data_IF_809368324235
#
_entry.id   IF_809368324235
#
_cell.length_a   1.000
_cell.length_b   1.000
_cell.length_c   1.000
_cell.angle_alpha   90.00
_cell.angle_beta   90.00
_cell.angle_gamma   90.00
#
_symmetry.space_group_name_H-M   'P 1'
#
loop_
_entity.id
_entity.type
_entity.pdbx_description
1 polymer ?
#
# COMPACT_ATOMS: atom_id res chain seq x y z
N UNK A 1 -4.60 9.89 11.46
CA UNK A 1 -3.95 9.81 10.01
C UNK A 1 -3.83 8.32 10.03
N UNK A 2 -3.54 7.75 9.10
CA UNK A 2 -3.33 6.34 8.67
C UNK A 2 -1.96 5.74 8.07
N UNK A 3 -1.32 5.17 8.03
CA UNK A 3 0.08 4.70 7.32
C UNK A 3 -0.38 2.89 6.94
N UNK A 4 -0.28 3.06 5.66
CA UNK A 4 0.61 1.39 5.74
C UNK A 4 1.98 1.30 5.12
N UNK A 5 2.51 0.28 5.25
CA UNK A 5 3.76 -0.29 5.12
C UNK A 5 3.94 -1.29 3.64
N UNK A 6 4.66 -1.13 2.57
CA UNK A 6 4.98 -1.80 1.76
C UNK A 6 5.18 -3.29 2.27
N UNK A 7 5.22 -4.16 2.21
CA UNK A 7 5.39 -5.97 2.70
C UNK A 7 6.31 -6.56 1.61
N UNK A 8 5.84 -6.09 0.08
CA UNK A 8 6.46 -7.01 -1.05
C UNK A 8 5.77 -7.10 -1.75
N UNK A 9 6.41 -7.93 -2.95
CA UNK A 9 5.35 -8.24 -4.20
C UNK A 9 4.81 -9.82 -3.58
N UNK A 10 3.34 -9.25 -4.04
CA UNK A 10 2.66 -10.42 -4.07
C UNK A 10 1.93 -10.51 -5.50
N UNK A 11 1.95 -11.92 -5.79
CA UNK A 11 1.09 -12.26 -7.15
C UNK A 11 -0.54 -11.27 -7.54
N UNK A 12 -0.63 -11.31 -8.06
CA UNK A 12 -2.16 -10.75 -8.79
C UNK A 12 -3.02 -11.95 -8.90
N UNK A 13 -4.03 -11.85 -8.62
CA UNK A 13 -4.82 -13.00 -8.64
C UNK A 13 -6.52 -12.71 -9.91
N UNK A 14 -6.47 -13.53 -10.68
CA UNK A 14 -7.51 -13.70 -11.63
C UNK A 14 -8.96 -13.49 -10.58
N UNK A 15 -10.10 -12.59 -10.80
CA UNK A 15 -11.17 -12.15 -10.49
C UNK A 15 -12.41 -12.42 -11.40
N UNK A 16 -13.37 -12.63 -10.74
CA UNK A 16 -14.54 -13.18 -11.36
C UNK A 16 -15.39 -11.65 -12.19
N UNK A 17 -16.69 -11.43 -12.59
CA UNK A 17 -17.64 -10.42 -12.65
C UNK A 17 -17.76 -9.53 -11.63
N UNK A 18 -17.73 -10.02 -10.21
CA UNK A 18 -17.90 -9.55 -9.24
C UNK A 18 -16.76 -8.81 -8.45
N UNK A 19 -15.66 -9.44 -8.62
CA UNK A 19 -14.29 -9.18 -8.25
C UNK A 19 -14.05 -9.66 -7.23
N UNK A 20 -14.41 -10.65 -6.91
CA UNK A 20 -14.01 -12.40 -6.10
C UNK A 20 -12.65 -12.92 -6.78
N UNK A 21 -12.28 -13.58 -5.78
CA UNK A 21 -10.75 -14.23 -6.27
C UNK A 21 -11.41 -15.61 -7.24
N UNK A 22 -11.00 -15.71 -8.39
CA UNK A 22 -11.28 -17.23 -8.99
C UNK A 22 -9.70 -17.91 -8.01
N UNK A 23 -10.18 -19.22 -7.75
CA UNK A 23 -9.61 -20.29 -7.25
C UNK A 23 -9.39 -21.60 -8.41
N UNK A 24 -8.15 -22.32 -8.38
CA UNK A 24 -7.95 -23.14 -9.09
C UNK A 24 -8.73 -24.66 -8.91
N UNK A 25 -9.61 -25.15 -10.01
CA UNK A 25 -10.17 -26.05 -9.62
C UNK A 25 -9.74 -26.87 -10.37
N UNK A 26 -11.02 -28.58 -10.24
CA UNK A 26 -11.08 -29.42 -11.34
C UNK A 26 -12.60 -29.73 -11.73
N UNK A 27 -12.87 -30.22 -12.64
CA UNK A 27 -14.63 -30.82 -12.65
C UNK A 27 -14.26 -32.33 -12.61
N UNK A 28 -15.18 -33.25 -11.81
CA UNK A 28 -15.10 -34.77 -11.31
C UNK A 28 -15.53 -35.24 -12.43
N UNK A 29 -16.48 -36.08 -12.68
CA UNK A 29 -16.73 -37.30 -13.19
C UNK A 29 -18.17 -37.26 -13.32
N UNK A 30 -18.88 -36.12 -12.50
CA UNK A 30 -20.07 -36.56 -11.77
C UNK A 30 -20.16 -34.67 -11.95
N UNK A 31 -19.56 -34.13 -12.60
CA UNK A 31 -20.40 -32.80 -12.29
C UNK A 31 -19.31 -31.94 -11.84
N UNK A 32 -19.49 -32.33 -10.77
CA UNK A 32 -18.56 -31.30 -9.18
C UNK A 32 -17.85 -30.35 -9.79
N UNK A 33 -17.55 -29.19 -8.83
CA UNK A 33 -16.43 -28.75 -8.89
C UNK A 33 -15.01 -28.64 -7.64
N UNK A 34 -13.97 -29.40 -7.87
CA UNK A 34 -13.25 -29.23 -6.58
C UNK A 34 -11.98 -28.40 -6.71
N UNK A 35 -11.99 -27.94 -5.51
CA UNK A 35 -10.67 -26.95 -5.75
C UNK A 35 -9.61 -27.70 -5.27
N UNK A 36 -8.37 -26.93 -5.76
CA UNK A 36 -7.24 -27.34 -5.61
C UNK A 36 -6.69 -26.98 -4.71
N UNK A 37 -5.91 -27.56 -3.32
CA UNK A 37 -5.67 -26.53 -1.73
C UNK A 37 -4.29 -26.94 -1.88
N UNK A 38 -3.77 -26.01 -0.90
CA UNK A 38 -1.88 -25.54 -0.37
C UNK A 38 -2.00 -27.31 0.81
N UNK A 39 -0.42 -26.90 1.15
CA UNK A 39 -0.35 -28.00 1.89
C UNK A 39 -1.19 -27.31 3.52
N UNK A 40 -1.78 -26.64 3.46
CA UNK A 40 -2.53 -26.13 5.03
C UNK A 40 -3.58 -26.01 4.43
N UNK A 41 -4.48 -26.92 3.84
CA UNK A 41 -5.96 -26.94 3.06
C UNK A 41 -6.37 -25.65 2.62
N UNK A 42 -5.63 -24.33 2.14
CA UNK A 42 -6.20 -23.31 1.95
C UNK A 42 -6.47 -23.59 0.14
N UNK A 43 -7.82 -23.03 -0.27
CA UNK A 43 -7.50 -23.16 -1.81
C UNK A 43 -6.68 -22.42 -2.82
N UNK A 44 -6.35 -22.77 -3.77
CA UNK A 44 -5.16 -22.11 -4.68
C UNK A 44 -5.60 -21.28 -5.08
N UNK A 45 -5.44 -19.78 -5.17
CA UNK A 45 -5.66 -18.73 -5.60
C UNK A 45 -5.35 -18.59 -7.34
N UNK A 46 -5.64 -18.62 -8.53
CA UNK A 46 -5.85 -18.64 -9.85
C UNK A 46 -4.89 -17.54 -10.31
N UNK A 47 -3.32 -17.28 -10.48
CA UNK A 47 -2.87 -16.24 -10.92
C UNK A 47 -2.55 -15.70 -11.97
N UNK A 48 -2.73 -14.00 -12.24
CA UNK A 48 -2.36 -14.15 -13.61
C UNK A 48 -1.05 -13.84 -14.14
N UNK A 49 0.08 -14.16 -13.46
CA UNK A 49 1.17 -13.76 -13.81
C UNK A 49 1.83 -12.70 -13.48
N UNK A 50 0.94 -11.88 -13.02
CA UNK A 50 1.89 -10.76 -12.59
C UNK A 50 2.15 -10.16 -11.42
N UNK A 51 2.60 -9.28 -10.83
CA UNK A 51 2.50 -8.95 -9.31
C UNK A 51 2.62 -7.00 -9.06
N UNK A 52 1.59 -7.33 -8.12
CA UNK A 52 1.66 -5.61 -7.61
C UNK A 52 2.25 -5.76 -5.91
N UNK A 53 2.31 -4.69 -5.87
CA UNK A 53 2.93 -4.84 -4.21
C UNK A 53 1.78 -4.62 -2.99
N UNK A 54 1.94 -5.12 -2.41
CA UNK A 54 1.25 -5.45 -0.87
C UNK A 54 1.34 -4.48 0.46
N UNK A 55 0.81 -4.08 0.86
CA UNK A 55 0.74 -3.20 2.12
C UNK A 55 -0.01 -3.63 3.34
N UNK A 56 0.68 -3.25 4.42
CA UNK A 56 0.43 -4.06 5.71
C UNK A 56 -1.18 -2.87 5.95
N UNK A 57 -2.05 -3.88 6.44
CA UNK A 57 -2.97 -3.23 7.20
C UNK A 57 -2.91 -1.83 7.73
N UNK A 58 -3.64 -0.64 8.00
CA UNK A 58 -3.70 0.52 7.70
C UNK A 58 -3.81 0.66 9.32
N UNK A 59 -2.39 1.29 10.09
CA UNK A 59 -2.37 1.83 11.46
C UNK A 59 -2.76 3.06 11.89
N UNK A 60 -3.41 3.33 12.80
CA UNK A 60 -3.97 4.41 12.81
C UNK A 60 -2.74 5.45 13.67
N UNK A 61 -2.22 6.83 13.25
CA UNK A 61 -0.95 7.34 14.11
C UNK A 61 -1.57 9.06 13.88
N UNK A 62 -0.72 9.38 14.99
CA UNK A 62 -0.52 11.21 15.27
C UNK A 62 0.87 11.77 14.85
N UNK A 63 0.93 12.71 14.08
CA UNK A 63 2.06 13.60 13.45
C UNK A 63 2.10 14.70 13.11
N UNK A 64 2.63 15.82 12.79
CA UNK A 64 2.54 16.81 12.27
C UNK A 64 2.86 16.87 10.59
N UNK A 65 1.70 16.89 10.12
CA UNK A 65 2.24 17.11 8.72
C UNK A 65 1.97 18.37 8.34
N UNK A 66 3.00 18.93 7.30
CA UNK A 66 3.38 20.44 7.10
C UNK A 66 3.32 20.38 5.37
N UNK A 67 2.58 21.21 4.92
CA UNK A 67 2.14 21.41 3.69
C UNK A 67 3.37 22.34 3.10
N UNK A 68 4.72 21.95 2.58
CA UNK A 68 5.31 22.42 2.37
C UNK A 68 5.95 22.21 0.46
N UNK A 69 5.60 22.71 -0.10
CA UNK A 69 6.37 22.25 -1.57
C UNK A 69 6.76 23.89 -2.13
N UNK A 70 7.70 24.00 -1.67
CA UNK A 70 9.04 24.97 -1.75
C UNK A 70 9.64 24.49 -2.67
N UNK A 71 10.39 25.88 -3.92
CA UNK A 71 11.84 25.16 -4.86
C UNK A 71 12.80 25.29 -3.89
N UNK A 72 13.05 25.26 -2.64
CA UNK A 72 14.21 25.24 -1.57
C UNK A 72 14.33 23.89 -1.05
N UNK A 73 13.00 23.33 -0.70
CA UNK A 73 12.93 22.07 -0.20
C UNK A 73 13.26 21.22 -0.95
N UNK A 74 12.67 21.14 -2.09
CA UNK A 74 12.72 20.15 -3.48
C UNK A 74 14.04 19.64 -4.08
N UNK A 75 14.90 21.17 -4.09
CA UNK A 75 16.52 20.89 -4.33
C UNK A 75 17.04 20.45 -3.22
N UNK A 76 16.60 20.32 -2.14
CA UNK A 76 17.61 19.61 -0.66
C UNK A 76 17.42 18.10 -0.99
N UNK A 77 16.38 18.07 -1.24
CA UNK A 77 16.11 16.24 -1.35
C UNK A 77 15.98 15.28 -2.80
N UNK A 78 16.61 16.40 -3.76
CA UNK A 78 17.06 16.15 -5.28
C UNK A 78 15.65 15.49 -5.68
N UNK A 79 14.16 16.12 -5.28
CA UNK A 79 13.38 15.80 -5.92
C UNK A 79 12.89 17.07 -6.57
N UNK A 80 12.28 16.87 -8.06
CA UNK A 80 11.64 17.67 -8.93
C UNK A 80 10.46 18.48 -8.22
N UNK A 81 10.03 19.62 -8.43
CA UNK A 81 9.07 20.71 -7.56
C UNK A 81 7.74 19.64 -7.60
N UNK A 82 7.51 18.99 -8.72
CA UNK A 82 6.71 18.59 -8.78
C UNK A 82 5.62 17.35 -7.84
N UNK A 83 7.03 16.64 -7.95
CA UNK A 83 7.21 15.60 -6.93
C UNK A 83 6.78 15.81 -5.21
N UNK A 84 7.52 16.85 -4.98
CA UNK A 84 7.30 17.51 -3.69
C UNK A 84 6.32 18.16 -2.84
N UNK A 85 5.08 17.39 -2.25
CA UNK A 85 3.98 18.13 -1.47
C UNK A 85 3.79 18.17 -0.14
N UNK A 86 4.16 17.32 0.79
CA UNK A 86 4.19 17.36 1.80
C UNK A 86 5.67 16.50 2.71
N UNK A 87 5.49 17.34 3.75
CA UNK A 87 6.14 16.48 4.54
C UNK A 87 5.90 15.83 6.10
N UNK A 88 5.85 14.70 6.52
CA UNK A 88 5.67 14.63 8.16
C UNK A 88 7.24 14.17 8.86
N UNK A 89 6.98 15.06 10.03
CA UNK A 89 7.91 15.06 11.28
C UNK A 89 7.04 14.02 12.19
N UNK A 90 7.61 12.80 13.07
CA UNK A 90 7.93 12.54 13.99
C UNK A 90 9.43 11.91 14.58
N UNK A 91 8.81 11.76 16.17
CA UNK A 91 9.85 10.90 16.76
C UNK A 91 10.96 9.87 16.20
N UNK A 92 12.07 9.76 16.20
CA UNK A 92 13.08 8.80 15.88
C UNK A 92 12.48 7.81 16.57
N UNK A 93 12.08 6.13 15.73
CA UNK A 93 11.22 5.20 16.28
C UNK A 93 10.02 5.16 16.50
N UNK A 94 9.37 6.17 16.66
CA UNK A 94 7.84 6.29 16.95
C UNK A 94 7.33 5.50 16.12
N UNK A 95 7.28 5.22 14.67
CA UNK A 95 6.70 4.40 13.97
C UNK A 95 7.92 3.78 13.11
N UNK A 96 7.34 2.82 12.58
CA UNK A 96 8.53 1.93 11.37
C UNK A 96 8.29 1.90 9.78
N UNK A 97 8.05 3.48 9.73
CA UNK A 97 7.26 4.00 8.34
C UNK A 97 8.72 3.88 7.34
N UNK A 98 8.95 3.60 6.37
CA UNK A 98 9.79 3.60 5.53
C UNK A 98 9.32 3.98 4.26
N UNK A 99 10.11 4.21 3.07
CA UNK A 99 10.14 4.67 1.94
C UNK A 99 8.99 3.58 1.18
N UNK A 100 8.00 4.37 0.00
CA UNK A 100 7.09 3.06 -0.44
C UNK A 100 5.68 3.52 0.53
N UNK A 101 5.97 3.48 2.02
CA UNK A 101 4.37 3.40 2.55
C UNK A 101 3.31 4.91 2.05
N UNK A 102 2.58 3.73 2.10
CA UNK A 102 1.29 4.64 1.83
C UNK A 102 1.16 5.82 3.20
N UNK A 103 -0.19 7.13 2.94
CA UNK A 103 -0.60 7.83 4.04
C UNK A 103 -1.83 8.15 3.52
N UNK A 104 -2.73 7.74 4.60
CA UNK A 104 -3.77 8.36 4.60
C UNK A 104 -4.29 9.67 5.16
N UNK A 105 -4.99 10.88 5.12
CA UNK A 105 -5.04 12.28 5.88
C UNK A 105 -6.81 12.45 5.99
N UNK A 106 -7.08 12.36 4.74
CA UNK A 106 -8.65 13.17 4.91
C UNK A 106 -9.75 12.16 3.62
N UNK A 107 -8.80 10.90 3.27
CA UNK A 107 -9.48 9.79 2.34
C UNK A 107 -10.02 8.87 3.02
N UNK A 108 -10.67 7.72 2.81
CA UNK A 108 -11.22 6.35 3.71
C UNK A 108 -9.77 5.73 3.40
N UNK A 109 -10.01 4.46 4.10
CA UNK A 109 -8.83 3.59 2.96
C UNK A 109 -9.50 2.95 2.46
N UNK A 110 -9.15 2.93 0.75
CA UNK A 110 -9.89 2.14 -0.26
C UNK A 110 -9.23 0.56 -0.16
N UNK A 111 -10.32 -0.21 -0.65
CA UNK A 111 -9.45 -2.10 -0.70
C UNK A 111 -9.89 -2.34 -2.37
N UNK A 112 -8.90 -3.35 -2.87
CA UNK A 112 -9.17 -3.40 -4.09
C UNK A 112 -10.66 -4.86 -4.09
N UNK A 113 -10.42 -5.53 -3.16
CA UNK A 113 -11.55 -6.76 -2.69
C UNK A 113 -12.64 -6.03 -1.94
N UNK A 114 -13.47 -7.31 -1.70
CA UNK A 114 -14.66 -6.94 -0.89
C UNK A 114 -14.54 -7.39 0.20
N UNK A 115 -13.79 -7.97 0.62
CA UNK A 115 -13.43 -8.51 1.91
C UNK A 115 -12.67 -7.82 3.23
N UNK A 116 -11.46 -6.49 1.74
CA UNK A 116 -10.79 -5.67 2.91
C UNK A 116 -9.68 -5.90 2.99
N UNK A 117 -8.85 -6.97 2.21
CA UNK A 117 -7.83 -7.74 2.34
C UNK A 117 -6.84 -7.20 1.52
N UNK A 118 -7.04 -6.49 0.36
CA UNK A 118 -5.96 -5.99 -0.59
C UNK A 118 -6.30 -4.04 -0.59
N UNK A 119 -5.54 -3.71 -0.06
CA UNK A 119 -5.44 -2.53 0.13
C UNK A 119 -4.84 -2.19 -1.73
N UNK A 120 -5.72 -0.89 -1.79
CA UNK A 120 -5.80 0.02 -3.17
C UNK A 120 -5.07 1.33 -3.06
N UNK A 121 -3.61 0.67 -3.52
CA UNK A 121 -2.74 2.03 -3.31
C UNK A 121 -3.15 3.66 -3.78
N UNK A 122 -4.14 3.67 -4.99
CA UNK A 122 -4.91 4.71 -5.41
C UNK A 122 -5.82 5.55 -4.52
N UNK A 123 -6.00 5.10 -2.99
CA UNK A 123 -7.19 5.77 -2.15
C UNK A 123 -6.48 6.58 -1.27
N UNK A 124 -4.86 5.99 -1.42
CA UNK A 124 -4.05 7.16 -0.62
C UNK A 124 -4.02 8.66 -0.95
N UNK A 125 -3.76 8.97 0.36
CA UNK A 125 -3.71 10.59 -0.32
C UNK A 125 -1.93 10.69 -1.00
N UNK A 126 -1.30 10.32 0.11
CA UNK A 126 0.44 10.54 -0.38
C UNK A 126 1.24 9.27 -0.16
N UNK A 127 2.43 9.09 -0.86
CA UNK A 127 3.02 8.16 -0.86
C UNK A 127 4.40 8.50 -0.12
N UNK A 128 5.45 7.95 1.04
CA UNK A 128 6.13 8.19 1.23
C UNK A 128 7.34 7.67 0.36
N UNK A 129 8.04 9.07 -0.58
CA UNK A 129 9.01 8.74 -1.70
C UNK A 129 10.38 9.15 -0.80
N UNK A 130 10.59 9.58 0.07
CA UNK A 130 12.12 9.54 1.07
C UNK A 130 12.03 10.30 2.54
N UNK A 131 13.01 9.53 3.42
CA UNK A 131 13.32 9.15 4.26
C UNK A 131 14.19 9.71 4.77
N UNK A 132 14.27 10.93 5.75
CA UNK A 132 15.83 11.81 5.94
C UNK A 132 15.04 11.70 7.76
N UNK A 133 16.17 10.76 8.03
CA UNK A 133 17.07 10.55 9.94
C UNK A 133 17.62 11.86 10.42
N UNK A 134 17.38 12.36 11.45
CA UNK A 134 18.30 13.04 12.16
C UNK A 134 18.18 12.72 13.45
N UNK A 135 19.14 13.15 14.63
CA UNK A 135 19.00 12.98 15.90
C UNK A 135 18.27 12.21 16.81
N UNK A 136 17.46 12.91 16.53
CA UNK A 136 15.83 12.85 17.46
C UNK A 136 14.47 12.48 16.53
N UNK A 137 14.31 13.35 15.38
CA UNK A 137 13.18 13.22 14.72
C UNK A 137 13.84 12.24 13.38
N UNK A 138 12.57 12.26 12.73
CA UNK A 138 12.57 11.54 10.75
C UNK A 138 11.45 12.46 10.63
N UNK A 139 12.38 13.09 9.22
CA UNK A 139 11.48 13.96 8.49
C UNK A 139 11.36 12.83 7.08
N UNK A 140 9.67 12.82 6.98
CA UNK A 140 9.37 11.95 5.75
C UNK A 140 8.98 12.92 4.84
N UNK A 141 9.35 12.46 3.16
CA UNK A 141 8.78 13.54 2.39
C UNK A 141 7.96 12.57 1.71
N UNK A 142 6.83 13.40 1.50
CA UNK A 142 5.26 12.62 0.68
C UNK A 142 5.08 12.66 -0.85
N UNK A 143 5.19 12.25 -1.92
CA UNK A 143 4.06 12.74 -2.64
C UNK A 143 2.68 12.62 -2.65
N UNK A 144 1.74 13.26 -3.17
CA UNK A 144 0.55 13.11 -3.54
C UNK A 144 0.45 11.98 -4.41
N UNK A 145 -1.03 11.11 -4.24
CA UNK A 145 -1.14 9.66 -5.15
C UNK A 145 -2.03 10.94 -6.29
N UNK A 146 -2.00 10.11 -7.45
CA UNK A 146 -2.68 11.03 -8.66
C UNK A 146 -4.05 9.76 -8.88
N UNK A 147 -5.24 10.34 -8.21
CA UNK A 147 -6.47 9.70 -8.30
C UNK A 147 -6.84 9.73 -10.14
#
# INVERSE_FOLDING_TARGET
MKYALQIGEVPIYNRDENGEIIYEHYEDSDGNIIYYEDENGNKIPSETGEYEIDYSEPVSFLSSLAMSGGEAEAQEFGLSTSDYNATLLCQKGAYPIVEGSLIWTKSEVGYKDINNEIIDPISADYEIIKVSESLNFVKYVLKAVVK
#
